data_IF_896641124439
#
_entry.id   IF_896641124439
#
_cell.length_a   1.000
_cell.length_b   1.000
_cell.length_c   1.000
_cell.angle_alpha   90.00
_cell.angle_beta   90.00
_cell.angle_gamma   90.00
#
_symmetry.space_group_name_H-M   'P 1'
#
loop_
_entity.id
_entity.type
_entity.pdbx_description
1 polymer ?
#
# COMPACT_ATOMS: atom_id res chain seq x y z
N UNK A 1 -37.35 -74.27 -15.50
CA UNK A 1 -38.05 -72.94 -15.40
C UNK A 1 -36.62 -72.50 -14.48
N UNK A 2 -36.07 -71.93 -15.13
CA UNK A 2 -34.55 -71.11 -14.89
C UNK A 2 -35.17 -69.58 -13.87
N UNK A 3 -34.99 -69.34 -12.84
CA UNK A 3 -34.70 -68.27 -12.39
C UNK A 3 -33.76 -67.73 -11.59
N UNK A 4 -33.61 -66.43 -12.65
CA UNK A 4 -32.04 -65.65 -12.34
C UNK A 4 -32.27 -64.29 -11.50
N UNK A 5 -31.51 -64.35 -10.70
CA UNK A 5 -31.94 -62.97 -9.49
C UNK A 5 -30.46 -62.42 -10.09
N UNK A 6 -31.13 -60.93 -10.42
CA UNK A 6 -29.93 -59.85 -10.39
C UNK A 6 -29.77 -59.57 -9.05
N UNK A 7 -28.30 -59.33 -8.57
CA UNK A 7 -27.76 -58.63 -7.26
C UNK A 7 -27.14 -56.69 -7.61
N UNK A 8 -28.38 -56.02 -7.51
CA UNK A 8 -28.01 -54.85 -6.93
C UNK A 8 -27.19 -54.55 -6.17
N UNK A 9 -25.50 -53.70 -6.69
CA UNK A 9 -24.47 -53.24 -6.34
C UNK A 9 -24.77 -51.71 -5.91
N UNK A 10 -25.13 -51.36 -4.17
CA UNK A 10 -25.04 -50.06 -3.94
C UNK A 10 -24.20 -48.87 -4.19
N UNK A 11 -24.07 -48.07 -4.89
CA UNK A 11 -22.78 -46.92 -5.00
C UNK A 11 -23.07 -46.36 -3.91
N UNK A 12 -22.07 -46.03 -3.12
CA UNK A 12 -21.68 -45.09 -2.01
C UNK A 12 -21.56 -44.05 -2.68
N UNK A 13 -22.48 -42.67 -2.46
CA UNK A 13 -21.76 -41.48 -3.03
C UNK A 13 -20.98 -40.95 -2.16
N UNK A 14 -19.49 -40.16 -2.53
CA UNK A 14 -18.72 -39.64 -1.39
C UNK A 14 -19.39 -38.23 -1.31
N UNK A 15 -19.68 -37.78 -0.41
CA UNK A 15 -19.95 -36.23 0.04
C UNK A 15 -18.79 -35.46 0.24
N UNK A 16 -18.15 -34.68 -0.73
CA UNK A 16 -17.22 -33.45 -0.37
C UNK A 16 -18.01 -32.60 -0.07
N UNK A 17 -16.99 -32.05 0.89
CA UNK A 17 -17.54 -31.17 1.66
C UNK A 17 -16.71 -30.01 1.38
N UNK A 18 -16.97 -28.80 0.44
CA UNK A 18 -16.04 -27.89 0.28
C UNK A 18 -16.47 -26.64 1.67
N UNK A 19 -14.98 -26.71 1.94
CA UNK A 19 -14.92 -25.66 3.19
C UNK A 19 -14.78 -24.42 2.43
N UNK A 20 -15.39 -23.32 2.61
CA UNK A 20 -14.92 -21.63 2.03
C UNK A 20 -13.58 -21.41 2.63
N UNK A 21 -13.28 -21.09 1.50
CA UNK A 21 -12.26 -20.43 1.31
C UNK A 21 -12.14 -18.84 1.90
N UNK A 22 -11.57 -18.72 2.98
CA UNK A 22 -11.54 -17.27 3.42
C UNK A 22 -10.07 -16.41 2.52
N UNK A 23 -10.95 -15.92 1.79
CA UNK A 23 -9.57 -15.04 1.18
C UNK A 23 -8.70 -14.28 2.82
N UNK A 24 -7.36 -14.71 1.92
CA UNK A 24 -6.33 -14.16 2.99
C UNK A 24 -6.82 -11.98 2.97
N UNK A 25 -6.70 -11.18 4.00
CA UNK A 25 -6.37 -9.88 4.16
C UNK A 25 -5.46 -9.70 3.18
N UNK A 26 -6.26 -8.87 2.38
CA UNK A 26 -5.02 -7.86 1.68
C UNK A 26 -3.61 -7.08 2.14
N UNK A 27 -2.29 -7.19 1.88
CA UNK A 27 -1.09 -6.61 2.26
C UNK A 27 -1.67 -5.13 2.26
N UNK A 28 -1.01 -4.70 3.67
CA UNK A 28 -0.85 -2.93 3.54
C UNK A 28 -0.08 -2.43 4.17
N UNK A 29 0.36 -1.10 4.13
CA UNK A 29 1.15 -0.36 5.21
C UNK A 29 0.44 0.49 5.63
N UNK A 30 0.36 0.96 6.71
CA UNK A 30 -0.37 2.02 7.90
C UNK A 30 0.28 2.54 8.22
N UNK A 31 0.34 3.80 8.79
CA UNK A 31 1.33 4.43 9.87
C UNK A 31 0.52 5.96 9.61
N UNK A 32 1.08 6.82 10.77
CA UNK A 32 1.10 8.32 11.42
C UNK A 32 2.29 8.95 11.62
N UNK A 33 3.27 9.21 10.75
CA UNK A 33 4.36 10.10 11.09
C UNK A 33 4.76 11.26 10.97
N UNK A 34 5.66 11.82 12.25
CA UNK A 34 6.34 13.11 12.53
C UNK A 34 7.57 13.00 11.54
N UNK A 35 8.00 14.09 10.98
CA UNK A 35 9.21 13.63 9.94
C UNK A 35 10.09 14.91 10.28
N UNK A 36 11.10 15.03 10.37
CA UNK A 36 12.20 16.14 10.58
C UNK A 36 12.74 16.65 9.49
N UNK A 37 12.76 18.04 9.01
CA UNK A 37 13.71 18.76 8.10
C UNK A 37 13.17 18.59 6.60
N UNK A 38 12.02 19.05 6.00
CA UNK A 38 11.13 20.20 7.25
C UNK A 38 10.54 19.79 7.99
N UNK A 39 9.66 20.17 8.81
CA UNK A 39 8.65 19.85 9.81
C UNK A 39 7.73 19.04 8.67
N UNK A 40 7.45 18.25 9.00
CA UNK A 40 5.93 17.60 8.27
C UNK A 40 5.41 16.43 8.90
N UNK A 41 4.25 16.45 8.55
CA UNK A 41 3.47 15.33 9.10
C UNK A 41 2.93 14.13 8.35
N UNK A 42 2.50 12.86 8.37
CA UNK A 42 2.01 11.91 7.35
C UNK A 42 1.19 11.24 7.94
N UNK A 43 0.13 10.74 7.46
CA UNK A 43 -0.91 10.08 7.78
C UNK A 43 -1.31 9.03 6.76
N UNK A 44 -1.03 7.52 7.16
CA UNK A 44 -1.81 6.91 5.54
C UNK A 44 -2.63 5.28 6.01
N UNK A 45 -3.35 5.11 5.26
CA UNK A 45 -3.41 3.37 4.65
C UNK A 45 -2.98 3.53 3.32
N UNK A 46 -2.05 2.40 3.24
CA UNK A 46 -2.39 1.96 1.41
C UNK A 46 -2.41 0.05 1.71
N UNK A 47 -3.21 -0.58 0.96
CA UNK A 47 -4.08 -1.18 0.64
C UNK A 47 -3.67 -2.19 -0.68
N UNK A 48 -2.58 -3.10 -1.16
CA UNK A 48 -2.24 -3.78 -1.93
C UNK A 48 -3.59 -4.82 -2.23
N UNK A 49 -4.11 -4.72 -3.83
CA UNK A 49 -4.83 -5.58 -3.64
C UNK A 49 -4.25 -6.76 -5.17
N UNK A 50 -2.97 -6.17 -5.61
CA UNK A 50 -2.69 -6.59 -6.85
C UNK A 50 -2.00 -5.75 -8.27
N UNK A 51 -3.43 -5.34 -8.80
CA UNK A 51 -3.27 -4.60 -9.98
C UNK A 51 -3.83 -2.86 -9.54
N UNK A 52 -2.77 -2.17 -9.95
CA UNK A 52 -3.20 -0.32 -9.52
C UNK A 52 -4.40 0.31 -8.73
N UNK A 53 -5.11 -0.51 -9.72
CA UNK A 53 -6.71 -0.15 -10.22
C UNK A 53 -7.73 -0.51 -8.86
N UNK A 54 -7.44 -1.63 -8.63
CA UNK A 54 -7.70 -2.27 -7.51
C UNK A 54 -7.12 -2.09 -5.81
N UNK A 55 -5.91 -1.12 -5.69
CA UNK A 55 -5.19 -0.65 -4.54
C UNK A 55 -6.44 0.36 -3.94
N UNK A 56 -6.44 0.55 -2.74
CA UNK A 56 -6.76 1.59 -2.28
C UNK A 56 -6.11 2.23 -1.07
N UNK A 57 -6.97 3.09 -0.71
CA UNK A 57 -6.28 3.93 0.75
C UNK A 57 -6.25 5.42 0.65
N UNK A 58 -5.73 5.76 1.43
CA UNK A 58 -5.78 7.41 1.94
C UNK A 58 -4.21 7.82 2.00
N UNK A 59 -3.69 9.01 1.63
CA UNK A 59 -3.04 9.67 2.69
C UNK A 59 -3.49 11.16 3.35
N UNK A 60 -3.19 11.29 4.19
CA UNK A 60 -3.39 12.83 5.00
C UNK A 60 -1.47 13.44 5.18
N UNK A 61 -1.36 14.48 4.36
CA UNK A 61 -0.30 15.11 4.61
C UNK A 61 -0.01 16.64 4.98
N UNK A 62 0.91 16.86 5.73
CA UNK A 62 1.18 18.18 6.18
C UNK A 62 2.57 18.27 6.18
N UNK A 63 3.18 19.90 5.51
CA UNK A 63 4.66 20.32 5.66
C UNK A 63 4.10 21.61 6.36
N UNK A 64 4.46 22.05 7.54
CA UNK A 64 4.75 23.40 8.25
C UNK A 64 5.42 24.03 8.32
N UNK A 65 6.26 23.74 7.42
CA UNK A 65 7.35 24.87 6.69
C UNK A 65 7.10 25.44 5.53
N UNK A 66 6.39 25.01 4.76
CA UNK A 66 5.76 24.85 3.51
C UNK A 66 4.99 26.77 3.72
N UNK A 67 5.36 27.59 2.43
CA UNK A 67 4.85 28.96 2.35
C UNK A 67 3.10 28.97 2.13
N UNK A 68 2.27 29.61 3.57
CA UNK A 68 0.87 29.35 3.69
C UNK A 68 0.37 28.26 4.43
N UNK A 69 1.49 26.89 4.43
CA UNK A 69 1.11 25.58 4.62
C UNK A 69 0.46 25.33 3.89
N UNK A 70 0.98 24.04 3.50
CA UNK A 70 0.51 22.80 2.82
C UNK A 70 0.26 21.98 3.77
N UNK A 71 -1.15 21.41 3.27
CA UNK A 71 -1.92 20.43 4.13
C UNK A 71 -2.67 20.02 2.86
N UNK A 72 -3.22 18.51 3.03
CA UNK A 72 -3.88 18.08 1.88
C UNK A 72 -4.38 16.18 2.39
N UNK A 73 -5.50 15.93 1.63
CA UNK A 73 -5.52 14.74 1.56
C UNK A 73 -5.91 14.07 -0.23
N UNK A 74 -5.40 12.81 -0.04
CA UNK A 74 -5.96 12.31 -1.13
C UNK A 74 -5.83 11.18 -1.03
N UNK A 75 -6.37 10.21 -2.20
CA UNK A 75 -6.64 9.00 -2.31
C UNK A 75 -5.37 8.33 -2.95
N UNK A 76 -4.60 7.04 -2.65
CA UNK A 76 -4.31 5.91 -3.00
C UNK A 76 -4.33 5.79 -4.58
N UNK A 77 -3.54 5.48 -5.23
CA UNK A 77 -3.62 5.53 -6.42
C UNK A 77 -2.88 4.43 -7.22
N UNK A 78 -2.33 3.57 -6.27
CA UNK A 78 -1.08 2.65 -6.19
C UNK A 78 -0.34 2.05 -5.06
N UNK A 79 -0.42 0.87 -4.71
CA UNK A 79 0.50 0.59 -3.94
C UNK A 79 1.00 -1.10 -3.96
N UNK A 80 2.07 -0.77 -3.89
CA UNK A 80 2.97 -1.86 -3.68
C UNK A 80 3.60 -2.73 -2.15
N UNK A 81 3.16 -3.81 -1.50
CA UNK A 81 3.51 -4.74 -0.54
C UNK A 81 3.82 -5.43 -0.44
N UNK A 82 5.85 -6.08 0.15
CA UNK A 82 5.99 -7.67 -0.17
C UNK A 82 7.42 -7.40 1.82
N UNK A 83 6.69 -8.28 1.72
CA UNK A 83 7.60 -8.40 3.70
C UNK A 83 7.12 -7.27 4.23
N UNK A 84 8.48 -6.30 4.22
CA UNK A 84 8.75 -5.60 5.51
C UNK A 84 8.65 -3.98 4.86
N UNK A 85 8.27 -4.26 3.52
CA UNK A 85 8.98 -2.94 2.45
C UNK A 85 7.32 -2.62 2.11
N UNK A 86 7.21 -0.90 1.78
CA UNK A 86 6.16 -0.67 0.69
C UNK A 86 6.29 0.48 0.15
N UNK A 87 5.40 0.71 -0.93
CA UNK A 87 5.83 1.75 -2.00
C UNK A 87 4.02 2.29 -2.26
N UNK A 88 3.68 3.36 -1.89
CA UNK A 88 2.72 3.79 -2.61
C UNK A 88 2.75 5.06 -3.23
N UNK A 89 1.74 5.48 -3.73
CA UNK A 89 1.46 6.44 -4.62
C UNK A 89 0.05 7.54 -4.79
N UNK A 90 0.47 8.85 -4.43
CA UNK A 90 -1.27 9.80 -4.79
C UNK A 90 -0.87 10.65 -5.69
N UNK A 91 -1.65 11.48 -5.52
CA UNK A 91 -2.12 12.75 -6.68
C UNK A 91 -2.27 14.15 -5.54
N UNK A 92 -1.07 14.82 -5.73
CA UNK A 92 -1.61 16.15 -5.04
C UNK A 92 -2.64 16.54 -5.52
N UNK A 93 -3.75 17.25 -5.01
CA UNK A 93 -5.23 17.75 -5.06
C UNK A 93 -5.26 19.35 -5.56
N UNK A 94 -5.83 19.45 -6.39
CA UNK A 94 -5.79 20.87 -6.70
C UNK A 94 -5.62 21.93 -5.59
N UNK A 95 -5.09 23.15 -5.49
CA UNK A 95 -5.56 24.17 -4.69
C UNK A 95 -3.71 24.44 -4.31
N UNK A 96 -2.59 24.04 -4.93
CA UNK A 96 -1.17 23.97 -4.62
C UNK A 96 -0.61 24.64 -5.55
N UNK A 97 -0.88 25.78 -5.96
CA UNK A 97 0.37 26.44 -7.08
C UNK A 97 1.91 25.50 -7.36
N UNK A 98 1.94 25.21 -8.28
CA UNK A 98 3.60 24.67 -8.33
C UNK A 98 3.64 22.80 -8.17
N UNK A 99 2.33 22.98 -7.09
CA UNK A 99 2.63 21.44 -6.85
C UNK A 99 0.98 20.69 -6.86
N UNK A 100 0.10 21.32 -7.76
CA UNK A 100 -1.14 20.29 -8.19
C UNK A 100 -0.97 19.75 -8.98
N UNK A 101 -1.57 18.21 -9.17
CA UNK A 101 -1.13 17.52 -10.24
C UNK A 101 0.18 16.23 -10.32
N UNK A 102 0.93 16.88 -8.84
CA UNK A 102 2.14 15.77 -9.20
C UNK A 102 2.07 14.81 -8.63
N UNK A 103 2.53 13.62 -9.23
CA UNK A 103 2.50 12.09 -8.17
C UNK A 103 3.57 12.66 -7.70
N UNK A 104 2.97 11.84 -5.98
CA UNK A 104 4.06 11.57 -4.90
C UNK A 104 3.78 10.20 -4.95
N UNK A 105 5.42 9.32 -4.47
CA UNK A 105 5.36 7.75 -4.54
C UNK A 105 6.06 8.19 -3.10
N UNK A 106 5.62 7.49 -2.10
CA UNK A 106 6.29 7.12 -0.92
C UNK A 106 6.97 6.30 -0.64
N UNK A 107 8.01 5.36 0.05
CA UNK A 107 8.73 4.27 0.02
C UNK A 107 8.78 4.02 1.62
N UNK A 108 8.59 3.36 2.80
CA UNK A 108 8.41 2.76 4.09
C UNK A 108 8.89 1.62 3.95
N UNK A 109 9.81 1.36 5.31
CA UNK A 109 9.96 0.09 5.47
C UNK A 109 10.25 0.20 6.67
N UNK A 110 8.95 -1.18 7.40
CA UNK A 110 9.59 -1.80 8.97
C UNK A 110 10.09 -2.04 9.10
N UNK A 111 11.23 -1.97 9.90
CA UNK A 111 12.21 -2.45 10.42
C UNK A 111 12.78 -3.08 11.72
N UNK A 112 11.02 -3.60 12.92
CA UNK A 112 11.20 -3.63 13.94
C UNK A 112 9.80 -3.47 14.47
N UNK A 113 9.69 -3.54 16.14
CA UNK A 113 8.73 -3.24 16.67
C UNK A 113 7.94 -1.88 16.50
N UNK A 114 6.55 -1.92 16.40
CA UNK A 114 5.70 -0.85 16.31
C UNK A 114 6.99 0.72 16.50
N UNK A 115 7.54 1.74 16.02
CA UNK A 115 7.86 2.83 16.26
C UNK A 115 9.29 3.44 15.51
N UNK A 116 9.76 4.60 16.11
CA UNK A 116 10.77 5.01 15.50
C UNK A 116 11.75 4.86 15.47
N UNK A 117 12.58 3.24 15.61
CA UNK A 117 13.60 2.90 16.08
C UNK A 117 14.33 1.97 15.36
N UNK A 118 14.53 2.41 13.83
CA UNK A 118 14.33 1.48 12.36
C UNK A 118 13.37 1.78 11.79
N UNK A 119 12.40 2.15 11.47
CA UNK A 119 11.27 2.77 10.19
C UNK A 119 12.43 3.60 9.46
N UNK A 120 11.79 3.33 8.13
CA UNK A 120 12.36 4.32 7.00
C UNK A 120 11.32 4.80 6.21
N UNK A 121 11.10 6.30 6.35
CA UNK A 121 10.30 6.81 5.13
C UNK A 121 11.55 7.82 4.47
N UNK A 122 10.64 7.71 3.22
CA UNK A 122 11.18 8.16 1.46
C UNK A 122 9.85 9.11 0.71
N UNK A 123 9.99 9.65 0.42
CA UNK A 123 9.08 10.11 -0.60
C UNK A 123 9.92 10.79 -2.42
N UNK A 124 9.52 10.57 -3.01
CA UNK A 124 9.65 11.00 -4.47
C UNK A 124 8.58 11.97 -5.40
N UNK A 125 8.89 12.67 -6.02
CA UNK A 125 7.63 13.10 -6.94
C UNK A 125 7.87 13.24 -8.50
N UNK A 126 6.98 13.33 -9.32
CA UNK A 126 7.19 13.59 -10.86
C UNK A 126 5.88 14.23 -11.15
N UNK A 127 5.76 14.78 -12.09
CA UNK A 127 4.10 14.66 -13.05
C UNK A 127 4.04 13.81 -14.14
N UNK A 128 4.89 13.24 -14.21
CA UNK A 128 4.83 11.92 -15.29
C UNK A 128 4.03 10.71 -14.92
N UNK A 129 2.56 10.37 -14.94
CA UNK A 129 1.60 8.79 -14.32
C UNK A 129 2.45 7.73 -14.65
N UNK A 130 3.17 7.96 -15.71
CA UNK A 130 4.00 6.17 -16.30
C UNK A 130 4.83 5.83 -15.25
N UNK A 131 6.07 6.84 -15.36
CA UNK A 131 7.24 6.83 -14.42
C UNK A 131 6.77 6.42 -13.09
N UNK A 132 5.33 7.80 -12.14
CA UNK A 132 4.98 7.34 -10.88
C UNK A 132 4.57 5.96 -10.34
N UNK A 133 3.71 5.52 -12.14
CA UNK A 133 3.50 4.11 -11.49
C UNK A 133 4.37 2.95 -11.64
N UNK A 134 5.81 2.87 -12.32
CA UNK A 134 6.71 2.01 -13.01
C UNK A 134 7.75 2.45 -11.04
N UNK A 135 7.74 3.32 -10.72
CA UNK A 135 8.39 3.53 -9.24
C UNK A 135 7.37 3.10 -7.93
N UNK A 136 5.89 2.69 -8.05
CA UNK A 136 5.60 2.13 -7.03
C UNK A 136 5.40 1.29 -7.27
N UNK A 137 4.95 0.70 -8.45
CA UNK A 137 5.04 -0.98 -8.72
C UNK A 137 6.35 -1.84 -8.62
N UNK A 138 7.71 -1.06 -9.13
CA UNK A 138 8.72 -2.03 -9.37
C UNK A 138 9.67 -1.24 -8.71
N UNK A 139 9.50 0.10 -8.11
CA UNK A 139 10.62 0.84 -7.51
C UNK A 139 12.17 1.47 -8.43
N UNK A 140 12.86 1.45 -7.79
CA UNK A 140 13.55 2.83 -8.29
C UNK A 140 14.42 2.32 -9.57
N UNK A 141 13.82 1.96 -10.41
CA UNK A 141 14.72 1.20 -11.66
C UNK A 141 15.18 2.34 -12.71
N UNK A 142 14.62 3.37 -12.48
CA UNK A 142 15.02 4.60 -13.83
C UNK A 142 14.52 6.03 -13.08
N UNK A 143 13.95 5.94 -11.95
CA UNK A 143 13.02 6.85 -11.52
C UNK A 143 13.89 8.13 -10.75
N UNK A 144 13.38 9.36 -10.16
CA UNK A 144 13.81 10.27 -9.03
C UNK A 144 14.31 9.69 -7.82
N UNK A 145 15.19 9.55 -7.38
CA UNK A 145 15.68 9.28 -6.13
C UNK A 145 14.79 9.57 -4.87
N UNK A 146 14.35 8.50 -4.05
CA UNK A 146 13.93 8.82 -3.02
C UNK A 146 14.63 9.93 -2.06
N UNK A 147 13.62 11.14 -1.36
CA UNK A 147 14.56 11.57 -0.43
C UNK A 147 13.90 11.12 1.01
N UNK A 148 14.86 10.58 2.01
CA UNK A 148 14.37 10.38 2.75
C UNK A 148 14.40 10.59 3.79
N UNK A 149 13.76 11.22 5.03
CA UNK A 149 13.62 12.06 5.95
C UNK A 149 13.28 11.39 7.67
N UNK A 150 14.27 11.71 8.29
CA UNK A 150 14.36 11.17 9.71
C UNK A 150 12.91 11.38 10.26
N UNK A 151 12.35 10.06 11.04
CA UNK A 151 11.10 9.86 11.73
C UNK A 151 11.40 10.29 13.05
N UNK A 152 10.91 11.60 13.63
CA UNK A 152 10.98 12.11 15.11
C UNK A 152 9.90 11.92 15.71
N UNK A 153 8.84 11.47 15.37
CA UNK A 153 7.65 10.22 15.97
C UNK A 153 6.53 10.01 15.18
N UNK A 154 6.08 9.23 16.16
CA UNK A 154 5.03 8.42 15.51
C UNK A 154 5.35 6.82 15.36
N UNK A 155 4.56 6.17 14.47
CA UNK A 155 4.65 4.54 14.13
C UNK A 155 4.13 4.58 12.99
N UNK A 156 4.88 3.58 12.07
CA UNK A 156 4.21 2.49 10.91
C UNK A 156 4.01 1.13 11.07
N UNK A 157 3.40 0.79 10.38
CA UNK A 157 3.33 -0.73 10.67
C UNK A 157 3.09 -1.43 8.48
N UNK A 158 3.92 -2.47 8.30
CA UNK A 158 3.67 -3.43 6.99
C UNK A 158 3.10 -4.69 7.23
N UNK A 159 1.74 -4.71 6.76
CA UNK A 159 0.99 -6.34 7.10
C UNK A 159 1.66 -6.78 5.37
N UNK A 160 1.61 -8.02 4.88
CA UNK A 160 1.84 -9.06 4.41
C UNK A 160 1.11 -9.45 4.56
#
# INVERSE_FOLDING_TARGET
>A
MKKMLIGASAGAALLLYTVPAFAAPAPKATGGLTLGSPNQQISFNAFDYGDADEDKGNVEYQNFEHPGGLHYKSDVLCANVSGNDARFMWQIPDGFPGLSGLYVIAHVQDNGSPGTNGDIYGHTSTAAVKTALTLCENGDIDGPAFTYYPITGGNLVVHN
#
